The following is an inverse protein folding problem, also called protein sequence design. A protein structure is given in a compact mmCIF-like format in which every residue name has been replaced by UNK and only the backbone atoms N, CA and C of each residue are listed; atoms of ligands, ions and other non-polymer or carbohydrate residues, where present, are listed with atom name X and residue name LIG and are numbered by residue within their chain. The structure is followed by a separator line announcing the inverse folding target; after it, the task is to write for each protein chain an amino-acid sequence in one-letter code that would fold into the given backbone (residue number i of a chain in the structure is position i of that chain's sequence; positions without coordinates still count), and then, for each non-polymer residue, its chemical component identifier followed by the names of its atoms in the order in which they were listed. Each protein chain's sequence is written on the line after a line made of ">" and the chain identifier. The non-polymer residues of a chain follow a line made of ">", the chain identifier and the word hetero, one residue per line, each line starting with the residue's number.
data_IF_095088740848
#
_entry.id   IF_095088740848
#
_cell.length_a   1.000
_cell.length_b   1.000
_cell.length_c   1.000
_cell.angle_alpha   90.00
_cell.angle_beta   90.00
_cell.angle_gamma   90.00
#
_symmetry.space_group_name_H-M   'P 1'
#
loop_
_entity.id
_entity.type
_entity.pdbx_description
1 polymer ?
#
# COMPACT_ATOMS: atom_id res chain seq x y z
N UNK A 1 -17.16 -13.47 26.30
CA UNK A 1 -17.81 -11.66 26.61
C UNK A 1 -18.90 -11.89 25.26
N UNK A 2 -19.32 -11.49 25.65
CA UNK A 2 -20.56 -11.01 24.76
C UNK A 2 -20.80 -9.45 24.04
N UNK A 3 -21.51 -9.29 22.84
CA UNK A 3 -21.99 -7.91 22.43
C UNK A 3 -22.33 -7.32 23.56
N UNK A 4 -21.74 -6.03 23.59
CA UNK A 4 -22.11 -4.92 24.39
C UNK A 4 -23.52 -4.46 24.13
N UNK A 5 -24.36 -3.24 24.61
CA UNK A 5 -25.93 -3.19 24.31
C UNK A 5 -25.80 -2.10 23.35
N UNK A 6 -25.13 -0.99 23.12
CA UNK A 6 -24.89 -0.61 21.60
C UNK A 6 -24.63 -1.49 20.26
N UNK A 7 -23.78 -2.29 20.43
CA UNK A 7 -23.08 -2.79 19.66
C UNK A 7 -24.53 -3.91 19.41
N UNK A 8 -25.41 -5.00 20.51
CA UNK A 8 -26.63 -5.50 20.30
C UNK A 8 -27.50 -4.59 19.86
N UNK A 9 -27.69 -3.49 20.21
CA UNK A 9 -28.05 -2.55 19.42
C UNK A 9 -28.43 -2.15 17.62
N UNK A 10 -27.04 -1.84 17.48
CA UNK A 10 -26.72 -2.21 16.34
C UNK A 10 -26.48 -3.04 15.22
N UNK A 11 -26.30 -4.05 15.81
CA UNK A 11 -26.37 -5.57 15.13
C UNK A 11 -27.77 -5.57 15.04
N UNK A 12 -29.02 -5.66 15.67
CA UNK A 12 -30.13 -5.63 15.68
C UNK A 12 -30.99 -5.11 14.12
N UNK A 13 -30.46 -3.75 14.46
CA UNK A 13 -30.94 -2.73 13.35
C UNK A 13 -29.91 -3.11 11.76
N UNK A 14 -29.38 -4.02 11.87
CA UNK A 14 -28.45 -4.18 10.41
C UNK A 14 -28.72 -5.60 10.04
N UNK A 15 -29.66 -6.23 10.92
CA UNK A 15 -30.62 -7.81 10.56
C UNK A 15 -31.61 -7.50 10.48
N UNK A 16 -32.16 -6.45 10.70
CA UNK A 16 -33.40 -6.00 10.08
C UNK A 16 -33.66 -5.62 9.01
N UNK A 17 -32.67 -5.37 8.04
CA UNK A 17 -32.27 -5.11 6.58
C UNK A 17 -32.17 -6.79 6.18
N UNK A 18 -31.97 -7.78 6.67
CA UNK A 18 -31.55 -8.73 6.09
C UNK A 18 -33.00 -9.28 5.50
N UNK A 19 -33.36 -10.09 4.53
CA UNK A 19 -34.21 -10.87 3.98
C UNK A 19 -34.61 -12.40 4.69
N UNK A 20 -35.47 -12.98 5.47
CA UNK A 20 -36.19 -13.89 6.50
C UNK A 20 -35.59 -15.24 5.72
N UNK A 21 -34.97 -15.15 4.66
CA UNK A 21 -34.26 -16.61 4.18
C UNK A 21 -32.97 -16.40 4.47
N UNK A 22 -32.55 -15.39 4.23
CA UNK A 22 -30.86 -15.15 4.64
C UNK A 22 -30.81 -15.17 6.02
N UNK A 23 -31.89 -14.45 7.11
CA UNK A 23 -31.93 -14.72 8.54
C UNK A 23 -31.93 -16.04 9.18
N UNK A 24 -32.39 -17.09 8.70
CA UNK A 24 -32.46 -18.24 9.20
C UNK A 24 -31.50 -19.21 8.31
N UNK A 25 -30.99 -19.13 7.50
CA UNK A 25 -29.45 -19.57 7.54
C UNK A 25 -28.32 -19.08 8.03
N UNK A 26 -28.39 -18.02 8.70
CA UNK A 26 -27.77 -17.53 9.34
C UNK A 26 -27.62 -17.47 10.89
N UNK A 27 -28.99 -17.64 11.46
CA UNK A 27 -28.92 -18.35 12.43
C UNK A 27 -28.59 -19.85 13.02
N UNK A 28 -28.93 -20.65 11.72
CA UNK A 28 -28.05 -22.17 11.41
C UNK A 28 -26.59 -22.42 11.74
N UNK A 29 -26.00 -21.34 11.49
CA UNK A 29 -24.24 -21.10 10.85
C UNK A 29 -24.09 -20.89 12.78
N UNK A 30 -24.84 -19.71 13.22
CA UNK A 30 -24.16 -19.23 14.62
C UNK A 30 -24.80 -20.40 15.64
N UNK A 31 -26.02 -20.74 15.51
CA UNK A 31 -25.72 -21.64 16.96
C UNK A 31 -26.00 -23.53 16.77
N UNK A 32 -24.88 -23.45 15.62
CA UNK A 32 -24.77 -24.64 14.81
C UNK A 32 -26.17 -25.84 15.12
N UNK A 33 -27.18 -24.75 14.17
CA UNK A 33 -28.43 -25.88 14.23
C UNK A 33 -29.06 -26.00 15.52
N UNK A 34 -29.03 -25.72 16.78
CA UNK A 34 -29.22 -26.02 18.41
C UNK A 34 -30.34 -24.95 18.47
N UNK A 35 -30.81 -24.19 17.57
CA UNK A 35 -31.36 -23.19 17.90
C UNK A 35 -32.59 -23.42 16.66
N UNK A 36 -34.22 -23.32 16.63
CA UNK A 36 -34.93 -23.84 15.23
C UNK A 36 -35.80 -22.24 15.81
N UNK A 37 -35.58 -21.41 15.45
CA UNK A 37 -36.36 -20.00 15.37
C UNK A 37 -37.70 -20.34 14.27
N UNK A 38 -38.95 -20.19 15.16
CA UNK A 38 -40.14 -20.24 14.56
C UNK A 38 -40.33 -18.77 13.49
N UNK A 39 -39.94 -17.67 13.92
CA UNK A 39 -40.01 -16.47 13.52
C UNK A 39 -38.97 -15.33 13.38
N UNK A 40 -38.60 -14.38 12.55
CA UNK A 40 -37.86 -13.45 11.92
C UNK A 40 -37.38 -13.19 13.71
N UNK A 41 -38.47 -12.76 14.21
CA UNK A 41 -38.12 -11.92 15.53
C UNK A 41 -37.33 -13.11 16.36
N UNK A 42 -37.52 -13.97 16.77
CA UNK A 42 -36.44 -15.52 16.92
C UNK A 42 -35.46 -15.50 16.83
N UNK A 43 -35.42 -16.05 14.96
CA UNK A 43 -34.20 -15.04 14.39
C UNK A 43 -32.81 -14.06 14.78
N UNK A 44 -33.64 -13.31 14.78
CA UNK A 44 -32.62 -11.75 15.44
C UNK A 44 -32.40 -12.28 16.80
N UNK A 45 -32.97 -12.47 17.28
CA UNK A 45 -32.85 -12.50 19.03
C UNK A 45 -31.50 -13.76 19.01
N UNK A 46 -31.93 -15.08 18.68
CA UNK A 46 -30.86 -15.84 18.57
C UNK A 46 -29.64 -15.81 18.16
N UNK A 47 -29.61 -15.03 17.08
CA UNK A 47 -28.17 -14.58 16.43
C UNK A 47 -27.37 -13.30 17.65
N UNK A 48 -28.26 -12.50 18.22
CA UNK A 48 -27.39 -11.64 19.18
C UNK A 48 -27.26 -12.49 20.50
N UNK A 49 -28.04 -13.48 21.05
CA UNK A 49 -27.55 -14.03 21.95
C UNK A 49 -26.88 -15.06 21.87
N UNK A 50 -26.53 -15.86 20.64
CA UNK A 50 -25.41 -16.93 20.56
C UNK A 50 -23.82 -16.67 19.81
N UNK A 51 -23.89 -15.01 19.53
CA UNK A 51 -22.78 -14.77 18.48
C UNK A 51 -21.61 -14.10 20.02
N UNK A 52 -20.47 -14.21 19.74
CA UNK A 52 -19.50 -13.68 20.57
C UNK A 52 -18.99 -12.77 20.73
N UNK A 53 -18.68 -12.57 18.73
CA UNK A 53 -18.35 -10.90 18.85
C UNK A 53 -18.85 -10.26 17.64
N UNK A 54 -18.98 -8.98 17.63
CA UNK A 54 -19.30 -8.06 16.24
C UNK A 54 -18.43 -8.73 14.97
N UNK A 55 -17.58 -8.76 14.96
CA UNK A 55 -16.69 -9.47 13.91
C UNK A 55 -17.25 -10.70 13.26
N UNK A 56 -16.96 -11.43 14.38
CA UNK A 56 -17.32 -12.99 14.13
C UNK A 56 -18.79 -12.89 13.54
N UNK A 57 -19.67 -12.40 13.53
CA UNK A 57 -21.11 -12.31 12.67
C UNK A 57 -20.81 -11.44 12.02
N UNK A 58 -20.54 -10.51 11.63
CA UNK A 58 -20.45 -9.69 10.26
C UNK A 58 -19.72 -9.91 9.39
N UNK A 59 -18.50 -10.71 9.84
CA UNK A 59 -17.67 -11.92 8.87
C UNK A 59 -18.50 -12.94 8.07
N UNK A 60 -19.80 -13.46 8.85
CA UNK A 60 -19.93 -14.49 8.24
C UNK A 60 -20.79 -14.23 6.30
N UNK A 61 -20.58 -14.96 5.83
CA UNK A 61 -21.02 -14.74 4.61
C UNK A 61 -22.58 -14.48 4.16
N UNK A 62 -23.38 -14.91 4.82
CA UNK A 62 -24.61 -14.08 4.63
C UNK A 62 -24.76 -12.72 5.31
N UNK A 63 -23.61 -11.80 6.13
CA UNK A 63 -24.37 -10.75 5.99
C UNK A 63 -23.00 -10.22 4.98
N UNK A 64 -23.34 -9.91 3.62
CA UNK A 64 -23.14 -9.22 2.79
C UNK A 64 -22.50 -7.53 2.78
N UNK A 65 -21.25 -7.57 1.95
CA UNK A 65 -21.08 -5.95 2.43
C UNK A 65 -22.11 -4.58 2.45
N UNK A 66 -22.90 -4.77 1.28
CA UNK A 66 -24.22 -3.82 0.72
C UNK A 66 -25.11 -4.00 2.12
N UNK A 67 -25.23 -4.72 3.04
CA UNK A 67 -26.15 -4.78 4.31
C UNK A 67 -25.65 -4.09 5.00
N UNK A 68 -24.26 -4.23 5.32
CA UNK A 68 -23.42 -3.15 6.38
C UNK A 68 -23.17 -1.77 5.70
N UNK A 69 -22.92 -1.60 4.48
CA UNK A 69 -23.25 -0.77 3.90
C UNK A 69 -24.45 0.32 4.22
N UNK A 70 -25.32 0.03 3.82
CA UNK A 70 -27.14 0.57 3.74
C UNK A 70 -27.25 0.66 5.61
N UNK A 71 -27.09 -0.49 6.30
CA UNK A 71 -26.94 -0.26 7.56
C UNK A 71 -25.96 1.51 8.12
N UNK A 72 -25.15 1.48 7.71
CA UNK A 72 -23.81 2.90 8.17
C UNK A 72 -24.80 4.19 7.55
N UNK A 73 -24.93 3.54 6.30
CA UNK A 73 -25.52 4.85 5.54
C UNK A 73 -27.07 5.53 5.97
N UNK A 74 -27.25 4.98 7.03
CA UNK A 74 -28.97 5.15 7.03
C UNK A 74 -29.02 5.40 8.74
N UNK A 75 -27.64 5.20 9.52
CA UNK A 75 -27.48 5.74 10.52
C UNK A 75 -26.40 6.85 10.09
N UNK A 76 -25.88 7.59 9.47
CA UNK A 76 -25.52 8.67 9.39
C UNK A 76 -23.96 8.78 8.44
N UNK A 77 -23.59 7.61 8.90
CA UNK A 77 -22.38 7.20 9.09
C UNK A 77 -21.71 7.31 7.30
N UNK A 78 -20.81 8.15 6.78
CA UNK A 78 -19.92 8.33 5.86
C UNK A 78 -19.10 7.62 5.53
N UNK A 79 -19.37 6.21 4.72
CA UNK A 79 -18.51 5.68 4.34
C UNK A 79 -18.49 5.73 2.72
N UNK A 80 -17.07 5.53 1.95
CA UNK A 80 -17.02 5.80 0.39
C UNK A 80 -17.76 4.34 0.08
N UNK A 81 -18.62 4.71 -1.39
CA UNK A 81 -19.25 3.35 -1.64
C UNK A 81 -18.33 1.99 -2.00
N UNK A 82 -17.04 2.34 -2.54
CA UNK A 82 -16.00 1.58 -2.42
C UNK A 82 -15.35 0.35 -1.83
N UNK A 83 -15.80 0.82 -0.08
CA UNK A 83 -15.11 0.46 1.14
C UNK A 83 -15.24 -0.66 0.75
N UNK A 84 -14.39 -1.67 1.35
CA UNK A 84 -14.27 -3.26 1.47
C UNK A 84 -15.06 -3.10 2.94
N UNK A 85 -15.80 -4.90 2.60
CA UNK A 85 -16.48 -5.32 3.96
C UNK A 85 -15.91 -5.42 5.30
N UNK A 86 -14.50 -5.81 5.57
CA UNK A 86 -13.41 -5.39 6.65
C UNK A 86 -13.48 -3.45 6.98
N UNK A 87 -13.66 -2.70 6.38
CA UNK A 87 -13.58 -1.72 6.65
C UNK A 87 -14.77 -1.17 6.90
N UNK A 88 -16.12 -1.56 6.33
CA UNK A 88 -16.98 -1.50 6.75
C UNK A 88 -17.31 -2.13 8.18
N UNK A 89 -17.02 -3.43 8.79
CA UNK A 89 -17.14 -3.69 9.71
C UNK A 89 -16.27 -3.14 11.20
N UNK A 90 -15.06 -2.44 10.60
CA UNK A 90 -14.09 -1.04 11.82
C UNK A 90 -14.77 -0.41 11.68
N UNK A 91 -15.51 1.11 10.94
CA UNK A 91 -16.50 1.31 10.86
C UNK A 91 -17.85 1.55 11.91
N UNK A 92 -18.74 -0.12 11.45
CA UNK A 92 -19.95 -0.42 12.44
C UNK A 92 -19.39 -0.44 14.43
N UNK A 93 -18.32 -1.21 14.10
CA UNK A 93 -17.53 -1.10 15.51
C UNK A 93 -17.32 -0.11 16.54
N UNK A 94 -16.61 1.03 15.14
CA UNK A 94 -16.21 2.27 16.08
C UNK A 94 -17.25 3.41 16.30
N UNK A 95 -18.48 3.49 14.95
CA UNK A 95 -19.87 4.08 15.73
C UNK A 95 -20.35 3.38 17.10
N UNK A 96 -20.18 1.99 17.06
CA UNK A 96 -21.44 1.23 18.14
C UNK A 96 -20.07 1.67 19.63
N UNK A 97 -18.99 1.73 19.69
CA UNK A 97 -17.84 2.14 20.34
C UNK A 97 -18.28 2.90 20.92
N UNK A 98 -18.86 4.33 20.50
CA UNK A 98 -19.24 5.74 20.60
C UNK A 98 -18.25 6.91 20.31
N UNK A 99 -17.12 6.18 18.96
CA UNK A 99 -15.69 6.90 18.87
C UNK A 99 -16.18 8.07 17.87
N UNK A 100 -17.73 7.83 17.21
CA UNK A 100 -18.22 8.31 15.98
C UNK A 100 -19.47 9.79 16.37
N UNK A 101 -19.54 9.43 17.34
CA UNK A 101 -21.12 10.42 17.97
C UNK A 101 -20.89 11.88 18.58
N UNK A 102 -21.41 12.47 17.91
CA UNK A 102 -22.26 13.14 17.10
C UNK A 102 -22.32 14.62 16.57
N UNK A 103 -22.56 14.91 15.40
CA UNK A 103 -23.25 16.23 14.48
C UNK A 103 -23.70 16.39 13.59
N UNK A 104 -25.48 15.71 13.13
CA UNK A 104 -25.75 16.61 12.25
C UNK A 104 -26.74 17.47 12.49
N UNK A 105 -26.76 19.01 13.03
CA UNK A 105 -27.30 19.86 12.42
C UNK A 105 -26.86 21.11 12.06
N UNK A 106 -26.59 21.71 10.80
CA UNK A 106 -26.80 23.50 10.17
C UNK A 106 -25.85 24.21 11.38
N UNK A 107 -24.94 24.56 10.77
CA UNK A 107 -24.94 26.01 9.37
C UNK A 107 -23.06 26.66 9.51
N UNK A 108 -23.05 26.97 8.59
CA UNK A 108 -21.94 27.28 8.17
C UNK A 108 -20.40 27.92 8.68
N UNK A 109 -19.85 27.67 9.81
CA UNK A 109 -19.04 27.78 10.02
C UNK A 109 -17.42 27.44 9.58
N UNK A 110 -16.47 27.89 9.69
CA UNK A 110 -15.04 27.46 9.39
C UNK A 110 -14.47 27.17 10.78
N UNK A 111 -14.49 25.95 11.34
CA UNK A 111 -13.79 25.51 12.76
C UNK A 111 -12.33 25.04 12.80
N UNK A 112 -10.70 25.38 12.97
CA UNK A 112 -10.10 24.54 12.50
C UNK A 112 -9.29 22.80 12.72
N UNK A 113 -10.54 22.65 13.59
CA UNK A 113 -10.21 20.83 14.13
C UNK A 113 -10.38 20.22 13.55
N UNK A 114 -11.19 20.00 12.71
CA UNK A 114 -10.90 18.66 11.92
C UNK A 114 -10.51 18.45 10.99
N UNK A 115 -9.07 19.16 10.70
CA UNK A 115 -8.33 19.03 9.98
C UNK A 115 -6.84 18.24 11.16
N UNK A 116 -7.18 18.07 12.57
CA UNK A 116 -6.15 16.86 13.38
C UNK A 116 -6.69 15.71 13.32
N UNK A 117 -7.32 15.20 13.14
CA UNK A 117 -8.01 13.69 13.19
C UNK A 117 -7.69 13.28 12.34
N UNK A 118 -8.49 14.04 10.94
CA UNK A 118 -8.14 13.12 9.36
C UNK A 118 -6.62 13.28 8.96
N UNK A 119 -5.98 14.10 9.67
CA UNK A 119 -4.34 14.23 9.26
C UNK A 119 -3.73 13.08 10.20
N UNK A 120 -4.29 12.73 11.61
CA UNK A 120 -3.71 11.80 12.49
C UNK A 120 -4.25 10.52 11.70
N UNK A 121 -5.07 10.00 11.38
CA UNK A 121 -5.01 8.81 10.39
C UNK A 121 -4.80 8.92 9.39
N UNK A 122 -4.72 9.88 8.73
CA UNK A 122 -3.77 9.55 7.33
C UNK A 122 -2.56 9.61 7.14
N UNK A 123 -1.85 10.12 8.50
CA UNK A 123 -0.53 10.20 8.82
C UNK A 123 0.28 9.00 9.18
N UNK A 124 -1.30 8.13 10.16
CA UNK A 124 -0.81 6.90 10.79
C UNK A 124 -0.75 6.07 9.47
N UNK A 125 -1.79 5.79 9.06
CA UNK A 125 -2.21 5.41 7.02
C UNK A 125 -0.31 5.42 6.77
N UNK A 126 -0.17 6.47 6.41
CA UNK A 126 0.96 6.89 5.31
C UNK A 126 2.58 6.23 6.38
N UNK A 127 2.41 6.13 7.32
CA UNK A 127 3.36 6.04 8.20
C UNK A 127 3.63 4.57 8.22
N UNK A 128 2.47 3.78 8.33
CA UNK A 128 2.10 2.51 8.02
C UNK A 128 2.47 1.92 6.94
N UNK A 129 2.26 2.48 5.84
CA UNK A 129 3.04 2.12 4.47
C UNK A 129 4.16 3.06 3.92
N UNK A 130 4.55 3.76 4.37
CA UNK A 130 6.48 4.43 4.75
C UNK A 130 6.91 3.34 5.55
N UNK A 131 6.61 2.38 6.61
CA UNK A 131 7.26 1.15 7.09
C UNK A 131 7.86 0.34 6.57
N UNK A 132 6.42 0.01 5.50
CA UNK A 132 6.21 -1.35 4.60
C UNK A 132 7.26 -1.22 3.40
N UNK A 133 7.79 0.72 2.79
CA UNK A 133 8.19 0.66 1.48
C UNK A 133 9.73 0.40 2.60
N UNK A 134 10.13 1.00 3.25
CA UNK A 134 11.21 0.80 4.23
C UNK A 134 11.47 -0.43 4.33
N UNK A 135 10.72 -1.57 4.97
CA UNK A 135 10.49 -2.41 4.96
C UNK A 135 11.25 -3.48 3.60
N UNK A 136 10.51 -3.42 2.70
CA UNK A 136 10.64 -3.69 1.63
C UNK A 136 11.42 -3.36 0.69
N UNK A 137 12.66 -2.16 0.82
CA UNK A 137 13.62 -1.83 0.45
C UNK A 137 14.58 -2.04 1.22
N UNK A 138 14.71 -2.40 2.51
CA UNK A 138 15.77 -2.76 3.16
C UNK A 138 16.02 -4.35 2.89
N UNK A 139 15.28 -5.28 2.75
CA UNK A 139 15.02 -6.61 2.42
C UNK A 139 15.44 -6.76 0.68
N UNK A 140 14.82 -6.12 -0.07
CA UNK A 140 15.01 -6.16 -1.49
C UNK A 140 17.13 -5.73 -2.38
N UNK A 141 17.19 -4.75 -1.11
CA UNK A 141 18.90 -4.00 -1.42
C UNK A 141 19.87 -5.15 -0.66
N UNK A 142 19.50 -5.58 0.24
CA UNK A 142 20.13 -6.25 1.47
C UNK A 142 20.36 -7.81 0.86
N UNK A 143 19.14 -8.82 -0.11
CA UNK A 143 19.29 -9.54 -0.55
C UNK A 143 20.20 -9.11 -2.41
N UNK A 144 19.86 -8.34 -2.65
CA UNK A 144 20.39 -8.41 -4.28
C UNK A 144 22.32 -7.74 -3.83
N UNK A 145 22.34 -6.92 -2.88
CA UNK A 145 23.81 -6.52 -2.25
C UNK A 145 24.64 -7.94 -1.88
N UNK A 146 23.97 -8.67 -1.82
CA UNK A 146 24.78 -10.16 -0.74
C UNK A 146 25.08 -11.29 -1.74
N UNK A 147 24.62 -10.60 -2.70
CA UNK A 147 25.32 -11.15 -4.46
C UNK A 147 26.29 -10.76 -4.46
N UNK A 148 26.77 -9.82 -4.72
CA UNK A 148 27.90 -9.44 -4.49
C UNK A 148 29.49 -9.87 -4.24
N UNK A 149 30.46 -10.15 -5.33
CA UNK A 149 31.27 -11.10 -4.65
C UNK A 149 31.95 -11.11 -3.75
N UNK A 150 31.94 -9.83 -2.96
CA UNK A 150 32.79 -9.29 -1.74
C UNK A 150 31.40 -9.55 -0.51
N UNK A 151 30.66 -9.75 -1.41
CA UNK A 151 29.17 -9.38 0.06
C UNK A 151 29.08 -10.43 0.93
N UNK A 152 28.66 -10.12 1.97
CA UNK A 152 28.01 -11.55 3.32
C UNK A 152 26.84 -12.02 2.52
N UNK A 153 27.17 -13.72 2.70
CA UNK A 153 25.79 -14.10 2.38
C UNK A 153 24.63 -14.15 3.27
N UNK A 154 23.78 -13.90 1.88
CA UNK A 154 22.35 -13.66 2.70
C UNK A 154 21.57 -15.26 3.05
N UNK A 155 20.91 -15.44 3.93
CA UNK A 155 19.93 -16.69 4.22
C UNK A 155 18.95 -16.79 3.11
N UNK A 156 18.52 -15.71 2.63
CA UNK A 156 17.53 -16.22 1.56
C UNK A 156 18.10 -16.06 0.41
N UNK A 157 17.65 -16.77 -0.43
CA UNK A 157 18.37 -16.91 -2.12
C UNK A 157 17.57 -15.72 -2.63
N UNK A 158 18.63 -15.31 -3.55
CA UNK A 158 18.31 -14.60 -4.62
C UNK A 158 17.00 -15.46 -5.99
N UNK A 159 16.53 -14.89 -6.97
CA UNK A 159 16.01 -15.73 -7.84
C UNK A 159 14.00 -14.63 -8.37
N UNK A 160 14.18 -15.12 -9.24
CA UNK A 160 12.32 -15.38 -9.90
C UNK A 160 11.52 -15.18 -8.91
N UNK A 161 11.51 -16.31 -7.94
CA UNK A 161 10.30 -16.43 -7.04
C UNK A 161 9.71 -15.24 -6.20
N UNK A 162 10.43 -13.82 -6.54
CA UNK A 162 9.82 -12.43 -5.63
C UNK A 162 9.55 -12.25 -6.38
N UNK A 163 9.20 -12.05 -8.26
CA UNK A 163 8.56 -11.57 -9.32
C UNK A 163 7.40 -11.68 -9.31
N UNK A 164 6.57 -11.70 -10.09
CA UNK A 164 5.85 -11.87 -11.04
C UNK A 164 5.98 -12.84 -12.55
N UNK A 165 5.53 -13.45 -13.10
CA UNK A 165 5.79 -14.22 -13.95
C UNK A 165 5.71 -13.52 -15.19
N UNK A 166 5.20 -12.21 -15.30
CA UNK A 166 5.15 -11.52 -16.13
C UNK A 166 5.79 -10.05 -15.78
N UNK A 167 6.42 -9.96 -14.90
CA UNK A 167 7.33 -8.67 -14.74
C UNK A 167 7.72 -8.11 -15.66
N UNK A 168 7.68 -6.55 -15.64
CA UNK A 168 8.70 -5.95 -16.59
C UNK A 168 9.95 -4.64 -16.01
N UNK A 169 10.90 -5.31 -16.69
CA UNK A 169 11.15 -3.81 -16.15
C UNK A 169 12.08 -3.14 -17.00
N UNK A 170 12.01 -1.64 -17.23
CA UNK A 170 12.49 -0.25 -17.48
C UNK A 170 14.20 -0.01 -17.43
N UNK A 171 15.48 0.02 -17.64
CA UNK A 171 16.43 0.29 -17.38
C UNK A 171 16.56 1.26 -17.93
N UNK A 172 16.53 3.16 -17.38
CA UNK A 172 17.23 3.85 -18.08
C UNK A 172 19.03 3.84 -17.18
N UNK A 173 20.11 4.33 -18.43
CA UNK A 173 20.60 4.75 -17.71
C UNK A 173 22.12 5.53 -18.57
N UNK A 174 22.56 6.71 -18.04
CA UNK A 174 23.58 7.61 -18.06
C UNK A 174 24.98 7.54 -17.65
N UNK A 175 25.55 7.52 -18.63
CA UNK A 175 26.94 7.34 -18.45
C UNK A 175 27.84 8.25 -19.32
N UNK A 176 27.47 8.14 -20.42
CA UNK A 176 27.82 9.46 -21.37
C UNK A 176 26.74 9.52 -22.43
N UNK A 177 25.60 8.48 -23.02
CA UNK A 177 24.90 8.69 -23.73
C UNK A 177 23.58 8.13 -22.61
N UNK A 178 22.64 8.68 -23.05
CA UNK A 178 21.35 8.08 -22.63
C UNK A 178 20.86 6.60 -23.25
N UNK A 179 20.82 5.38 -22.51
CA UNK A 179 20.32 4.14 -22.67
C UNK A 179 18.94 3.72 -22.23
N UNK A 180 18.46 2.66 -22.93
CA UNK A 180 17.05 2.43 -22.22
C UNK A 180 17.32 0.49 -23.15
N UNK A 181 17.23 -0.11 -21.64
CA UNK A 181 16.66 -1.30 -22.11
C UNK A 181 15.53 -1.65 -21.38
N UNK A 182 14.78 -2.61 -22.33
CA UNK A 182 13.51 -3.61 -21.28
C UNK A 182 13.61 -5.13 -21.16
N UNK A 183 13.06 -5.30 -20.22
CA UNK A 183 13.07 -7.05 -19.87
C UNK A 183 11.68 -7.60 -19.45
N UNK A 184 10.87 -8.31 -19.79
CA UNK A 184 9.99 -9.02 -19.36
C UNK A 184 10.11 -10.57 -19.10
N UNK A 185 9.58 -11.08 -17.76
CA UNK A 185 9.38 -11.92 -17.52
C UNK A 185 10.45 -12.40 -16.33
N UNK A 186 9.86 -12.81 -15.18
CA UNK A 186 10.35 -13.31 -13.82
C UNK A 186 11.79 -13.75 -14.16
N UNK A 187 12.38 -14.33 -15.03
CA UNK A 187 13.75 -14.99 -15.08
C UNK A 187 14.80 -13.71 -15.74
N UNK A 188 13.88 -13.40 -16.68
CA UNK A 188 15.24 -12.25 -17.01
C UNK A 188 15.49 -10.98 -16.52
N UNK A 189 14.43 -10.73 -15.58
CA UNK A 189 14.46 -9.45 -14.50
C UNK A 189 15.67 -9.68 -13.73
N UNK A 190 15.47 -11.00 -13.07
CA UNK A 190 15.72 -11.29 -12.21
C UNK A 190 17.27 -11.43 -11.99
N UNK A 191 17.91 -12.29 -13.38
CA UNK A 191 18.70 -12.34 -14.34
C UNK A 191 19.63 -10.81 -14.53
N UNK A 192 18.91 -9.84 -15.13
CA UNK A 192 19.26 -8.40 -15.30
C UNK A 192 19.97 -7.48 -13.85
N UNK A 193 18.87 -7.94 -12.99
CA UNK A 193 19.09 -7.36 -12.04
C UNK A 193 20.19 -7.82 -10.82
N UNK A 194 20.28 -9.13 -11.19
CA UNK A 194 22.00 -9.99 -10.22
C UNK A 194 22.81 -9.14 -11.31
N UNK A 195 22.75 -9.26 -12.35
CA UNK A 195 24.11 -8.69 -13.33
C UNK A 195 24.70 -7.31 -13.33
N UNK A 196 23.95 -6.88 -12.75
CA UNK A 196 24.43 -5.32 -11.77
C UNK A 196 25.26 -5.49 -10.74
N UNK A 197 24.74 -6.56 -10.06
CA UNK A 197 25.92 -6.71 -8.76
C UNK A 197 26.88 -7.82 -8.92
N UNK A 198 26.45 -8.89 -9.86
CA UNK A 198 27.66 -9.81 -9.63
C UNK A 198 28.70 -9.80 -10.81
N UNK A 199 28.25 -9.25 -11.58
CA UNK A 199 28.94 -9.06 -13.20
C UNK A 199 29.76 -7.54 -13.43
N UNK A 200 28.77 -6.59 -13.15
CA UNK A 200 28.97 -4.66 -12.94
C UNK A 200 29.59 -4.49 -11.41
N UNK A 201 30.09 -5.46 -10.53
CA UNK A 201 30.24 -5.37 -9.47
C UNK A 201 29.85 -3.91 -8.93
N UNK A 202 28.56 -3.48 -8.74
CA UNK A 202 27.71 -2.43 -8.63
C UNK A 202 26.74 -2.81 -7.20
N UNK A 203 27.11 -1.96 -6.41
CA UNK A 203 26.40 -1.76 -5.01
C UNK A 203 25.60 -0.57 -4.82
N UNK A 204 24.04 -1.06 -4.36
CA UNK A 204 23.02 -0.21 -4.59
C UNK A 204 22.96 0.42 -3.25
N UNK A 205 22.84 1.27 -2.54
CA UNK A 205 22.91 2.25 -1.52
C UNK A 205 21.31 2.93 -0.96
N UNK A 206 20.02 1.81 -1.06
CA UNK A 206 19.23 2.81 -0.93
C UNK A 206 19.02 4.43 0.52
N UNK A 207 18.64 5.28 -0.05
CA UNK A 207 18.31 6.61 0.70
C UNK A 207 16.89 6.08 1.61
N UNK A 208 16.87 6.14 2.85
CA UNK A 208 15.61 5.13 3.73
C UNK A 208 15.26 6.39 4.50
N UNK A 209 16.22 7.44 4.24
CA UNK A 209 15.64 8.58 4.99
C UNK A 209 14.41 9.68 4.81
N UNK A 210 14.35 10.68 5.03
CA UNK A 210 13.34 11.70 4.61
C UNK A 210 13.84 12.04 3.33
N UNK A 211 12.89 12.04 2.55
CA UNK A 211 12.89 12.28 1.23
C UNK A 211 13.16 11.60 -0.11
N UNK A 212 14.30 10.23 0.72
CA UNK A 212 14.82 9.39 -0.10
C UNK A 212 13.84 8.09 -0.53
N UNK A 213 12.52 8.11 0.26
CA UNK A 213 11.75 6.74 0.07
C UNK A 213 10.30 7.31 -0.32
N UNK A 214 9.21 7.38 -1.05
CA UNK A 214 7.96 7.49 -1.01
C UNK A 214 7.26 6.08 -1.25
N UNK A 215 6.20 5.97 -0.38
CA UNK A 215 5.54 4.82 -0.33
C UNK A 215 4.06 5.38 -0.88
N UNK A 216 3.08 4.57 -1.67
CA UNK A 216 2.08 4.97 -1.92
C UNK A 216 1.53 3.53 -2.23
N UNK A 217 -0.08 3.31 -2.17
CA UNK A 217 -0.78 2.52 -2.19
C UNK A 217 -2.45 2.77 -3.25
N UNK A 218 -2.50 2.12 -4.18
CA UNK A 218 -3.43 2.30 -4.79
C UNK A 218 -4.65 1.45 -3.77
N UNK A 219 -6.14 2.39 -4.74
CA UNK A 219 -6.79 1.35 -4.03
C UNK A 219 -7.50 0.28 -4.19
N UNK A 220 -6.74 -0.29 -5.59
CA UNK A 220 -6.74 -1.72 -5.45
C UNK A 220 -5.96 -2.60 -5.12
N UNK A 221 -5.35 -1.94 -4.09
CA UNK A 221 -4.06 -3.32 -3.38
C UNK A 221 -2.83 -3.11 -4.46
N UNK A 222 -2.43 -2.22 -5.63
CA UNK A 222 -1.03 -2.33 -5.37
C UNK A 222 -0.41 -1.43 -4.62
N UNK A 223 1.20 -1.41 -4.74
CA UNK A 223 1.58 -0.67 -4.18
C UNK A 223 2.79 -0.37 -4.70
N UNK A 224 3.37 1.10 -4.97
CA UNK A 224 3.91 1.56 -5.25
C UNK A 224 5.60 2.58 -4.42
N UNK A 225 6.60 1.41 -4.58
CA UNK A 225 7.43 2.22 -4.12
C UNK A 225 8.29 2.62 -4.64
N UNK A 226 8.92 3.75 -5.11
CA UNK A 226 10.02 4.98 -4.89
C UNK A 226 11.42 5.23 -4.03
N UNK A 227 12.39 4.58 -4.53
CA UNK A 227 13.60 4.90 -3.45
C UNK A 227 14.49 5.28 -4.36
N UNK A 228 15.15 6.50 -4.03
CA UNK A 228 16.27 7.17 -4.12
C UNK A 228 17.91 6.69 -3.29
N UNK A 229 18.93 6.44 -4.72
CA UNK A 229 20.22 6.06 -3.87
C UNK A 229 21.49 6.68 -4.28
N UNK A 230 22.67 5.76 -3.91
CA UNK A 230 24.01 6.00 -4.32
C UNK A 230 24.17 4.36 -5.01
N UNK A 231 24.73 4.60 -6.02
CA UNK A 231 25.55 3.54 -6.86
C UNK A 231 26.86 3.58 -6.42
N UNK A 232 27.74 2.63 -5.63
CA UNK A 232 29.30 2.48 -5.48
C UNK A 232 30.20 1.14 -6.30
N UNK A 233 30.89 1.24 -6.65
CA UNK A 233 31.70 0.50 -6.37
C UNK A 233 33.09 -0.02 -5.98
N UNK A 234 33.13 -0.98 -4.52
CA UNK A 234 33.67 -0.40 -3.42
C UNK A 234 33.82 0.75 -2.75
N UNK A 235 34.45 1.52 -2.49
CA UNK A 235 34.77 2.73 -1.56
C UNK A 235 34.08 4.15 -2.37
N UNK A 236 34.12 3.78 -3.69
CA UNK A 236 33.93 5.01 -4.57
C UNK A 236 32.36 5.16 -5.23
N UNK A 237 31.84 6.44 -5.02
CA UNK A 237 30.35 6.63 -5.30
C UNK A 237 30.63 6.72 -6.76
N UNK A 238 29.89 6.23 -7.56
CA UNK A 238 29.82 6.20 -9.29
C UNK A 238 28.44 7.16 -9.70
N UNK A 239 27.89 7.52 -8.67
CA UNK A 239 26.50 8.35 -9.14
C UNK A 239 25.44 7.86 -8.62
N UNK A 240 24.39 8.67 -9.06
CA UNK A 240 23.08 8.07 -8.48
C UNK A 240 21.80 7.26 -8.85
N UNK A 241 21.00 6.58 -8.35
CA UNK A 241 19.83 5.71 -9.01
C UNK A 241 18.18 5.93 -8.25
N UNK A 242 17.30 6.00 -9.28
CA UNK A 242 16.14 5.80 -8.52
C UNK A 242 15.84 4.85 -9.29
N UNK A 243 14.75 4.03 -8.21
CA UNK A 243 14.20 2.76 -8.29
C UNK A 243 12.58 2.86 -8.58
N UNK A 244 11.65 2.61 -9.21
CA UNK A 244 10.35 2.59 -8.60
C UNK A 244 9.80 1.29 -9.11
N UNK A 245 9.03 0.53 -7.71
CA UNK A 245 8.85 -0.87 -7.45
C UNK A 245 6.92 -0.75 -7.99
N UNK A 246 6.87 -1.30 -9.03
CA UNK A 246 4.76 -2.25 -9.01
C UNK A 246 4.63 -3.17 -7.89
N UNK A 247 4.15 -3.36 -6.52
CA UNK A 247 4.21 -4.61 -5.90
C UNK A 247 2.83 -4.87 -6.00
N UNK A 248 2.35 -6.38 -6.24
CA UNK A 248 1.31 -6.86 -5.83
C UNK A 248 1.02 -8.12 -4.85
N UNK A 249 0.09 -8.06 -3.81
CA UNK A 249 0.01 -9.30 -2.69
C UNK A 249 -0.39 -10.42 -3.23
N UNK A 250 0.35 -11.37 -3.29
CA UNK A 250 0.16 -12.50 -3.50
C UNK A 250 -1.06 -13.20 -2.56
N UNK A 251 -2.19 -13.57 -3.16
CA UNK A 251 -3.22 -14.30 -2.61
C UNK A 251 -3.04 -15.72 -2.20
N UNK A 252 -1.98 -16.32 -2.51
CA UNK A 252 -1.68 -17.84 -1.89
C UNK A 252 -0.85 -18.00 -1.06
N UNK A 253 -0.23 -16.76 -0.46
CA UNK A 253 1.09 -16.95 0.46
C UNK A 253 0.60 -15.64 1.22
N UNK A 254 0.62 -16.10 3.07
CA UNK A 254 0.60 -15.31 3.40
C UNK A 254 1.37 -14.21 3.50
N UNK A 255 1.16 -12.96 3.25
CA UNK A 255 1.91 -11.72 3.68
C UNK A 255 2.95 -11.66 2.67
N UNK A 256 3.10 -11.98 1.18
CA UNK A 256 4.00 -11.92 0.27
C UNK A 256 3.77 -11.05 -0.66
N UNK A 257 4.49 -9.61 -0.64
CA UNK A 257 4.33 -9.22 -2.08
C UNK A 257 5.13 -9.22 -3.13
N UNK A 258 4.97 -9.51 -4.11
CA UNK A 258 5.27 -9.88 -5.39
C UNK A 258 5.91 -8.61 -5.96
N UNK A 259 7.05 -8.44 -6.94
CA UNK A 259 7.26 -7.25 -7.91
C UNK A 259 6.50 -7.66 -9.32
N UNK A 260 5.93 -6.74 -9.68
CA UNK A 260 5.33 -6.47 -10.74
C UNK A 260 6.04 -5.27 -11.93
N UNK A 261 6.20 -4.80 -11.22
CA UNK A 261 7.11 -3.24 -12.20
C UNK A 261 8.39 -3.28 -11.93
N UNK A 262 9.35 -3.01 -11.74
CA UNK A 262 10.47 -2.19 -12.07
C UNK A 262 10.89 -1.44 -12.64
N UNK A 263 11.02 -0.23 -12.37
CA UNK A 263 11.83 1.09 -13.44
C UNK A 263 13.02 1.33 -12.41
N UNK A 264 14.27 1.36 -12.97
CA UNK A 264 15.29 1.64 -12.28
C UNK A 264 16.03 2.69 -13.37
N UNK A 265 16.13 3.64 -13.07
CA UNK A 265 17.23 5.14 -13.35
C UNK A 265 18.80 5.16 -12.89
N UNK A 266 19.50 4.98 -13.38
CA UNK A 266 21.14 5.14 -13.15
C UNK A 266 21.98 6.27 -13.81
N UNK A 267 22.44 7.36 -13.02
CA UNK A 267 22.80 8.45 -13.45
C UNK A 267 24.34 8.08 -13.01
N UNK A 268 25.13 8.29 -14.04
CA UNK A 268 26.83 8.23 -12.90
C UNK A 268 27.30 10.07 -13.00
N UNK A 269 28.28 9.93 -11.89
CA UNK A 269 28.70 11.56 -11.91
C UNK A 269 29.07 11.94 -13.18
N UNK A 270 29.94 11.24 -13.93
CA UNK A 270 30.40 11.82 -15.39
C UNK A 270 29.15 12.47 -16.50
N UNK A 271 28.22 11.72 -16.07
CA UNK A 271 27.07 12.33 -16.80
C UNK A 271 26.32 14.17 -15.99
N UNK A 272 26.63 13.99 -14.94
CA UNK A 272 26.28 15.60 -14.25
C UNK A 272 27.48 16.22 -14.36
N UNK A 273 26.99 17.89 -14.66
CA UNK A 273 27.34 19.13 -15.19
C UNK A 273 29.08 19.05 -14.57
N UNK A 274 30.15 19.68 -15.07
CA UNK A 274 31.37 19.82 -14.16
C UNK A 274 31.06 21.24 -13.28
N UNK A 275 31.53 20.49 -11.57
CA UNK A 275 31.23 21.65 -10.50
C UNK A 275 30.02 20.89 -9.79
N UNK A 276 29.01 19.84 -10.45
CA UNK A 276 28.08 19.77 -9.49
C UNK A 276 27.93 19.01 -8.67
N UNK A 277 28.16 18.95 -7.03
CA UNK A 277 27.85 18.35 -6.14
C UNK A 277 26.98 17.05 -6.04
N UNK A 278 27.15 15.57 -6.35
CA UNK A 278 26.18 14.85 -6.20
C UNK A 278 25.40 14.97 -5.02
N UNK A 279 24.17 15.85 -5.36
CA UNK A 279 23.12 15.96 -4.40
C UNK A 279 22.29 14.77 -3.61
N UNK A 280 22.25 15.08 -2.41
CA UNK A 280 21.45 14.09 -1.62
C UNK A 280 19.93 13.18 -2.60
N UNK A 281 20.32 11.94 -2.58
CA UNK A 281 19.69 11.40 -3.56
C UNK A 281 18.07 11.17 -3.17
N UNK A 282 17.02 11.95 -4.06
CA UNK A 282 15.77 12.04 -3.20
C UNK A 282 14.67 11.94 -4.49
N UNK A 283 13.62 11.21 -3.73
CA UNK A 283 12.58 11.00 -5.05
C UNK A 283 11.48 12.63 -5.33
N UNK A 284 11.45 12.65 -6.16
CA UNK A 284 11.03 13.93 -6.54
C UNK A 284 9.47 14.27 -7.24
N UNK A 285 9.32 12.68 -7.27
CA UNK A 285 7.95 12.29 -7.96
C UNK A 285 7.08 12.97 -6.78
N UNK A 286 5.72 13.41 -7.57
CA UNK A 286 4.57 13.76 -6.97
C UNK A 286 3.94 12.92 -6.64
N UNK A 287 2.63 12.34 -5.30
CA UNK A 287 2.33 11.03 -5.37
C UNK A 287 1.31 11.01 -6.45
N UNK A 288 0.49 12.15 -7.10
CA UNK A 288 -0.19 11.89 -8.45
C UNK A 288 0.79 11.41 -9.43
N UNK A 289 2.28 11.60 -9.67
CA UNK A 289 2.83 11.18 -10.85
C UNK A 289 3.34 9.56 -10.55
N UNK A 290 3.68 9.33 -9.24
CA UNK A 290 3.53 7.65 -8.88
C UNK A 290 1.96 7.14 -8.82
N UNK A 291 0.67 7.95 -9.14
CA UNK A 291 -0.35 7.27 -9.04
C UNK A 291 -0.79 6.92 -10.72
N UNK A 292 -0.18 8.27 -11.76
CA UNK A 292 0.07 7.56 -12.82
C UNK A 292 0.33 6.16 -13.11
N UNK A 293 1.55 5.83 -12.69
CA UNK A 293 2.43 4.73 -13.08
C UNK A 293 1.31 3.29 -12.56
N UNK A 294 0.19 3.53 -11.53
CA UNK A 294 -1.02 2.65 -11.53
C UNK A 294 -1.16 2.27 -12.72
N UNK A 295 -2.03 3.53 -13.83
CA UNK A 295 -2.76 3.28 -14.78
C UNK A 295 -2.28 2.76 -16.13
N UNK A 296 -1.12 1.95 -16.09
CA UNK A 296 -0.29 1.52 -17.25
C UNK A 296 0.33 2.66 -18.22
N UNK A 297 -0.29 4.37 -17.77
CA UNK A 297 0.60 4.91 -18.65
C UNK A 297 2.46 5.07 -18.09
N UNK A 298 2.83 4.85 -19.67
CA UNK A 298 4.38 5.40 -19.31
C UNK A 298 3.98 6.65 -18.77
N UNK A 299 4.70 6.78 -17.90
CA UNK A 299 5.38 8.25 -17.42
C UNK A 299 6.25 8.29 -18.80
N UNK A 300 5.81 9.70 -19.64
CA UNK A 300 6.91 10.08 -20.76
C UNK A 300 8.16 10.77 -19.63
N UNK A 301 9.18 10.15 -19.14
CA UNK A 301 10.13 10.32 -18.43
C UNK A 301 11.39 11.11 -19.29
N UNK A 302 10.94 11.10 -20.73
CA UNK A 302 11.26 12.30 -21.62
C UNK A 302 10.93 13.48 -20.76
N UNK A 303 10.17 13.62 -19.57
CA UNK A 303 10.13 15.39 -19.21
C UNK A 303 11.30 15.70 -19.03
N UNK A 304 11.90 17.36 -19.70
CA UNK A 304 13.20 18.28 -19.45
C UNK A 304 13.03 18.92 -18.33
N UNK A 305 12.51 18.36 -17.39
CA UNK A 305 12.41 18.67 -15.99
C UNK A 305 13.74 18.55 -14.83
N UNK A 306 14.74 17.82 -15.43
CA UNK A 306 16.27 17.35 -14.55
C UNK A 306 16.90 18.81 -15.78
N UNK A 307 16.45 20.17 -15.91
CA UNK A 307 17.23 21.02 -16.91
C UNK A 307 16.72 22.64 -15.88
N UNK A 308 15.80 22.27 -14.71
CA UNK A 308 15.43 23.64 -14.40
C UNK A 308 16.21 23.31 -12.91
N UNK A 309 17.80 23.38 -12.93
CA UNK A 309 19.14 23.82 -12.23
C UNK A 309 19.33 25.02 -12.42
N UNK A 310 18.64 26.57 -12.70
CA UNK A 310 19.08 27.53 -13.33
C UNK A 310 17.77 28.65 -13.09
N UNK A 311 18.31 29.13 -12.44
CA UNK A 311 18.09 30.99 -12.20
C UNK A 311 16.71 30.37 -10.58
N UNK A 312 17.55 31.17 -9.44
CA UNK A 312 18.39 32.00 -8.73
C UNK A 312 18.18 32.54 -7.56
N UNK A 313 18.70 32.38 -6.71
CA UNK A 313 19.02 32.80 -5.55
C UNK A 313 20.61 33.55 -5.19
N UNK A 314 20.38 34.80 -5.64
CA UNK A 314 21.61 36.23 -5.91
C UNK A 314 20.55 37.03 -5.50
N UNK A 315 20.55 37.47 -4.05
CA UNK A 315 19.77 38.37 -3.46
C UNK A 315 20.58 39.88 -4.28
N UNK A 316 19.57 40.94 -4.00
CA UNK A 316 19.58 42.13 -3.27
C UNK A 316 18.64 42.25 -1.97
#
# INVERSE_FOLDING_TARGET
>A
MGLSERERAGCRALLELMATDELMTLTDTITNRLVLPQSRQEAIHAILVYSQSVEELLKRRKVCREIIFKYLAKEGVVVPPCSEKHQLIHHAKQYWSGQLTDHVAETEYINPNKQSYQQRQKRQEENDWNRLGIEFCQWFFELLNSQHPLGRRSKEQWGPQHFWEDVKLKFYYNTLEKNIEEYVGAELVSLRLLSLVKEEYLLLNPNLGAGGLKCVISPHGLVVVAVAGTVHRGNICLGIFEQIFGLIRCPVSENTWKIKLVNLKIVGENALEPGTQVQKPSIKYELNELQELYDGKELSLADPRILSNVHTELGE
#
